data_IF_270341216622
#
_entry.id   IF_270341216622
#
_cell.length_a   1.000
_cell.length_b   1.000
_cell.length_c   1.000
_cell.angle_alpha   90.00
_cell.angle_beta   90.00
_cell.angle_gamma   90.00
#
_symmetry.space_group_name_H-M   'P 1'
#
loop_
_entity.id
_entity.type
_entity.pdbx_description
1 polymer ?
#
# COMPACT_ATOMS: atom_id res chain seq x y z
N UNK A 1 -30.09 11.70 -0.23
CA UNK A 1 -28.94 12.33 -0.12
C UNK A 1 -27.90 11.34 0.05
N UNK A 2 -26.76 12.08 -0.36
CA UNK A 2 -25.52 11.54 0.36
C UNK A 2 -24.77 12.30 0.96
N UNK A 3 -24.03 11.95 1.95
CA UNK A 3 -23.37 12.44 2.42
C UNK A 3 -22.01 12.48 2.19
N UNK A 4 -20.94 13.35 2.12
CA UNK A 4 -19.26 13.49 1.99
C UNK A 4 -18.87 13.84 2.87
N UNK A 5 -17.62 13.31 3.37
CA UNK A 5 -16.73 13.62 4.24
C UNK A 5 -15.62 13.53 4.11
N UNK A 6 -15.11 14.60 4.09
CA UNK A 6 -13.34 14.62 3.50
C UNK A 6 -12.76 15.40 4.72
N UNK A 7 -11.49 14.00 4.37
CA UNK A 7 -10.55 13.94 5.11
C UNK A 7 -9.24 13.98 4.88
N UNK A 8 -8.20 14.91 5.77
CA UNK A 8 -6.72 14.55 5.12
C UNK A 8 -6.33 13.29 4.79
N UNK A 9 -6.47 12.28 5.86
CA UNK A 9 -5.55 11.06 5.99
C UNK A 9 -6.09 10.60 6.92
N UNK A 10 -5.42 9.24 6.45
CA UNK A 10 -6.03 8.23 7.81
C UNK A 10 -5.51 7.34 8.22
N UNK A 11 -4.86 7.08 9.40
CA UNK A 11 -3.65 6.06 10.16
C UNK A 11 -4.18 4.70 10.35
N UNK A 12 -3.57 3.93 11.09
CA UNK A 12 -3.67 2.50 11.81
C UNK A 12 -4.44 3.43 13.24
N UNK A 13 -5.44 2.74 13.38
CA UNK A 13 -6.33 2.75 14.52
C UNK A 13 -5.83 3.30 15.86
N UNK A 14 -4.81 4.20 15.98
CA UNK A 14 -4.10 5.18 17.21
C UNK A 14 -4.42 6.17 18.05
N UNK A 15 -5.25 6.95 17.07
CA UNK A 15 -5.56 8.23 17.79
C UNK A 15 -7.37 8.07 17.74
N UNK A 16 -7.44 9.57 18.40
CA UNK A 16 -8.95 9.61 18.88
C UNK A 16 -9.81 10.56 17.37
N UNK A 17 -9.21 10.35 16.18
CA UNK A 17 -9.39 11.09 14.62
C UNK A 17 -9.98 10.16 14.17
N UNK A 18 -9.10 8.74 14.04
CA UNK A 18 -9.43 6.99 13.66
C UNK A 18 -10.91 7.12 13.83
N UNK A 19 -11.20 6.87 15.63
CA UNK A 19 -12.84 6.56 15.87
C UNK A 19 -13.53 7.30 15.79
N UNK A 20 -12.98 8.71 15.59
CA UNK A 20 -14.32 9.40 15.60
C UNK A 20 -14.58 9.37 14.35
N UNK A 21 -14.11 8.90 13.14
CA UNK A 21 -14.52 8.68 12.24
C UNK A 21 -15.07 7.53 11.80
N UNK A 22 -14.94 6.43 12.23
CA UNK A 22 -15.81 5.16 12.46
C UNK A 22 -17.14 5.77 13.65
N UNK A 23 -16.99 6.21 14.61
CA UNK A 23 -18.38 6.25 15.00
C UNK A 23 -19.04 6.98 14.13
N UNK A 24 -18.63 8.08 13.13
CA UNK A 24 -19.58 8.59 12.39
C UNK A 24 -20.12 7.98 10.96
N UNK A 25 -19.16 7.11 10.62
CA UNK A 25 -19.53 5.95 9.73
C UNK A 25 -20.83 4.75 10.18
N UNK A 26 -20.53 4.82 11.44
CA UNK A 26 -21.69 3.64 12.28
C UNK A 26 -22.58 4.68 12.36
N UNK A 27 -22.69 5.44 13.21
CA UNK A 27 -24.06 6.46 13.19
C UNK A 27 -24.58 6.68 11.64
N UNK A 28 -24.15 7.14 10.87
CA UNK A 28 -25.11 7.46 9.53
C UNK A 28 -25.40 5.70 9.10
N UNK A 29 -24.81 4.92 9.13
CA UNK A 29 -25.27 3.57 8.78
C UNK A 29 -26.74 2.92 9.60
N UNK A 30 -26.49 3.70 11.00
CA UNK A 30 -27.85 3.27 11.77
C UNK A 30 -29.38 3.95 11.16
N UNK A 31 -28.89 4.99 10.71
CA UNK A 31 -29.98 5.68 9.91
C UNK A 31 -30.16 5.82 9.05
N UNK A 32 -29.66 5.21 8.35
CA UNK A 32 -29.82 4.87 6.58
C UNK A 32 -29.54 6.00 6.22
N UNK A 33 -28.45 6.56 6.52
CA UNK A 33 -28.04 7.85 5.48
C UNK A 33 -27.03 7.17 4.42
N UNK A 34 -26.86 7.48 2.98
CA UNK A 34 -25.92 7.15 2.10
C UNK A 34 -24.59 7.97 2.38
N UNK A 35 -23.27 7.32 2.62
CA UNK A 35 -22.32 8.13 2.76
C UNK A 35 -21.42 7.62 2.36
N UNK A 36 -20.01 8.47 1.97
CA UNK A 36 -19.11 8.59 1.12
C UNK A 36 -17.53 9.76 2.30
N UNK A 37 -16.35 8.58 2.68
CA UNK A 37 -15.05 9.35 3.13
C UNK A 37 -14.45 9.87 1.60
N UNK A 38 -13.70 10.85 1.81
CA UNK A 38 -12.62 11.40 0.72
C UNK A 38 -11.16 11.83 1.50
N UNK A 39 -10.59 10.63 1.56
CA UNK A 39 -9.10 10.68 1.90
C UNK A 39 -8.49 11.44 0.92
N UNK A 40 -7.61 12.86 0.95
CA UNK A 40 -7.19 13.39 -0.08
C UNK A 40 -5.22 13.45 0.26
N UNK A 41 -4.81 12.88 1.00
CA UNK A 41 -3.76 12.63 1.44
C UNK A 41 -2.80 11.63 0.40
N UNK A 42 -1.70 12.29 0.15
CA UNK A 42 -0.70 10.62 -0.87
C UNK A 42 -0.25 9.54 0.67
N UNK A 43 -1.27 8.65 0.87
CA UNK A 43 -0.36 7.62 1.97
C UNK A 43 -0.03 6.54 0.61
N UNK A 44 1.18 6.14 0.60
CA UNK A 44 1.97 5.38 -0.12
C UNK A 44 2.71 4.05 0.84
N UNK A 45 3.29 4.91 1.92
CA UNK A 45 3.91 3.82 3.02
C UNK A 45 3.05 2.87 3.37
N UNK A 46 1.35 2.47 3.69
CA UNK A 46 0.49 1.67 3.83
C UNK A 46 -0.25 1.72 2.78
N UNK A 47 -1.51 1.18 2.15
CA UNK A 47 -2.60 0.56 1.53
C UNK A 47 -3.50 1.27 2.32
N UNK A 48 -4.45 2.42 1.36
CA UNK A 48 -5.91 2.40 2.24
C UNK A 48 -6.65 2.10 2.50
N UNK A 49 -6.55 0.64 1.78
CA UNK A 49 -7.69 -0.66 1.98
C UNK A 49 -7.26 -1.09 3.21
N UNK A 50 -6.13 -1.13 3.75
CA UNK A 50 -5.84 -2.18 4.62
C UNK A 50 -6.06 -1.18 5.98
N UNK A 51 -5.57 0.24 5.69
CA UNK A 51 -6.21 0.80 7.13
C UNK A 51 -7.55 1.50 7.43
N UNK A 52 -8.35 1.89 6.19
CA UNK A 52 -10.15 1.32 6.16
C UNK A 52 -10.22 0.35 6.54
N UNK A 53 -9.99 -1.37 6.08
CA UNK A 53 -10.52 -1.93 6.54
C UNK A 53 -10.36 -2.10 8.03
N UNK A 54 -8.96 -2.07 8.70
CA UNK A 54 -8.84 -1.98 10.29
C UNK A 54 -9.63 -1.37 10.96
N UNK A 55 -10.19 -0.16 10.45
CA UNK A 55 -11.47 0.75 11.21
C UNK A 55 -12.74 0.08 11.03
N UNK A 56 -13.07 -1.11 10.08
CA UNK A 56 -14.15 -1.81 9.56
C UNK A 56 -14.91 -0.89 8.93
N UNK A 57 -14.26 0.36 8.32
CA UNK A 57 -14.53 0.89 6.87
C UNK A 57 -15.61 0.25 5.52
N UNK A 58 -16.48 -0.38 4.98
CA UNK A 58 -16.71 -0.63 3.85
C UNK A 58 -16.15 0.40 2.69
N UNK A 59 -15.07 -0.66 2.04
CA UNK A 59 -14.39 -0.06 0.85
C UNK A 59 -15.47 0.63 -0.09
N UNK A 60 -16.34 0.25 -0.22
CA UNK A 60 -17.30 0.85 -1.27
C UNK A 60 -17.77 2.25 -0.76
N UNK A 61 -18.09 2.71 0.56
CA UNK A 61 -17.73 4.13 0.74
C UNK A 61 -16.28 4.86 0.99
N UNK A 62 -15.30 4.26 0.36
CA UNK A 62 -14.19 4.99 0.97
C UNK A 62 -13.33 5.85 -0.83
N UNK A 63 -13.37 7.24 -0.99
CA UNK A 63 -12.82 7.55 -1.75
C UNK A 63 -11.66 7.66 -1.71
N UNK A 64 -10.23 7.67 -2.23
CA UNK A 64 -9.02 7.85 -2.39
C UNK A 64 -8.68 8.86 -3.07
N UNK A 65 -8.51 10.03 -3.26
CA UNK A 65 -7.82 11.15 -4.36
C UNK A 65 -7.35 10.44 -5.81
N UNK A 66 -5.98 9.82 -5.15
CA UNK A 66 -5.17 9.77 -6.14
C UNK A 66 -5.82 8.13 -7.00
N UNK A 67 -6.76 7.27 -6.51
CA UNK A 67 -7.26 6.47 -6.90
C UNK A 67 -8.77 6.86 -8.34
N UNK A 68 -9.51 7.99 -7.85
CA UNK A 68 -10.30 8.30 -8.37
C UNK A 68 -10.37 8.35 -9.89
N UNK A 69 -9.04 8.82 -10.28
CA UNK A 69 -8.99 8.70 -11.90
C UNK A 69 -8.20 7.74 -12.82
N UNK A 70 -8.41 6.78 -11.34
CA UNK A 70 -7.81 5.33 -12.29
C UNK A 70 -8.69 4.14 -12.05
N UNK A 71 -8.55 3.09 -13.09
CA UNK A 71 -9.98 1.61 -12.57
C UNK A 71 -9.08 1.03 -11.55
N UNK A 72 -8.40 1.82 -10.55
CA UNK A 72 -7.59 0.37 -9.34
C UNK A 72 -8.82 0.67 -8.34
N UNK A 73 -9.72 -0.31 -8.46
CA UNK A 73 -10.23 -0.24 -6.40
C UNK A 73 -9.44 -0.22 -5.50
N UNK A 74 -10.20 0.81 -4.55
CA UNK A 74 -9.58 0.39 -3.16
C UNK A 74 -9.74 -0.88 -2.69
N UNK A 75 -8.95 -1.40 -2.19
CA UNK A 75 -9.00 -2.91 -1.69
C UNK A 75 -7.94 -3.40 -0.97
N UNK A 76 -7.83 -4.43 0.18
CA UNK A 76 -6.65 -4.68 0.71
C UNK A 76 -5.60 -5.62 0.12
N UNK A 77 -4.67 -5.56 1.10
CA UNK A 77 -3.48 -5.73 0.25
C UNK A 77 -3.36 -6.92 0.12
N UNK A 78 -3.66 -8.12 -1.39
CA UNK A 78 -3.63 -9.79 -1.47
C UNK A 78 -2.81 -9.82 -3.07
N UNK A 79 -1.80 -9.06 -3.09
CA UNK A 79 -1.31 -9.51 -4.36
C UNK A 79 -0.30 -10.45 -3.59
N UNK A 80 0.40 -11.74 -4.32
CA UNK A 80 0.74 -12.38 -4.28
C UNK A 80 2.24 -12.61 -4.01
N UNK A 81 3.16 -12.86 -3.52
CA UNK A 81 4.76 -12.74 -3.80
C UNK A 81 5.00 -13.89 -4.87
N UNK A 82 3.88 -14.99 -4.73
CA UNK A 82 4.41 -15.97 -6.16
C UNK A 82 4.03 -15.79 -7.31
N UNK A 83 3.30 -14.63 -7.55
CA UNK A 83 2.80 -13.86 -8.77
C UNK A 83 3.34 -13.04 -9.33
N UNK A 84 4.44 -11.90 -8.25
CA UNK A 84 5.35 -11.38 -8.01
C UNK A 84 7.07 -12.44 -8.72
N UNK A 85 7.28 -12.97 -8.25
CA UNK A 85 8.79 -14.16 -8.59
C UNK A 85 8.12 -14.43 -10.00
N UNK A 86 6.64 -14.96 -10.48
CA UNK A 86 6.61 -15.16 -11.79
C UNK A 86 7.14 -14.56 -12.59
N UNK A 87 5.77 -13.42 -12.72
CA UNK A 87 5.89 -11.84 -13.56
C UNK A 87 7.57 -11.65 -13.90
N UNK A 88 8.23 -11.46 -12.88
CA UNK A 88 9.45 -10.98 -12.76
C UNK A 88 10.39 -11.98 -12.87
N UNK A 89 10.30 -12.92 -12.91
CA UNK A 89 11.26 -14.42 -13.26
C UNK A 89 12.42 -14.24 -12.05
N UNK A 90 11.93 -14.35 -11.08
CA UNK A 90 13.48 -14.10 -9.84
C UNK A 90 13.32 -15.18 -9.39
N UNK A 91 13.09 -16.34 -8.95
CA UNK A 91 13.81 -17.67 -9.05
C UNK A 91 15.15 -17.97 -10.21
N UNK A 92 14.96 -17.16 -11.29
CA UNK A 92 15.87 -17.78 -12.21
C UNK A 92 16.73 -16.66 -12.27
N UNK A 93 16.56 -15.67 -11.81
CA UNK A 93 17.64 -14.06 -12.18
C UNK A 93 18.13 -13.52 -10.86
N UNK A 94 17.78 -14.68 -9.92
CA UNK A 94 18.47 -14.37 -8.49
C UNK A 94 19.36 -14.95 -8.05
N UNK A 95 20.66 -14.87 -8.01
CA UNK A 95 22.03 -15.54 -7.11
C UNK A 95 21.78 -16.01 -5.84
N UNK A 96 21.26 -15.08 -4.93
CA UNK A 96 20.70 -15.39 -3.54
C UNK A 96 19.51 -15.10 -3.08
N UNK A 97 18.44 -15.78 -2.33
CA UNK A 97 17.14 -15.58 -1.90
C UNK A 97 17.18 -15.71 -0.56
N UNK A 98 17.06 -14.76 0.68
CA UNK A 98 16.45 -13.93 2.14
C UNK A 98 15.46 -13.87 2.42
N UNK A 99 14.65 -14.43 3.85
CA UNK A 99 13.49 -13.74 3.94
C UNK A 99 14.25 -13.27 5.84
N UNK A 100 14.09 -11.87 5.85
CA UNK A 100 13.95 -11.47 7.34
C UNK A 100 12.88 -10.86 7.77
N UNK A 101 12.39 -11.34 8.76
CA UNK A 101 11.00 -10.77 9.20
C UNK A 101 9.92 -10.75 8.21
N UNK A 102 9.37 -9.57 8.12
CA UNK A 102 8.44 -9.42 6.83
C UNK A 102 9.01 -9.09 5.68
N UNK A 103 10.62 -9.02 5.42
CA UNK A 103 10.90 -9.09 3.92
C UNK A 103 12.14 -9.90 2.99
N UNK A 104 11.22 -10.14 2.18
CA UNK A 104 12.34 -10.93 1.20
C UNK A 104 13.04 -10.60 0.01
N UNK A 105 14.26 -10.81 0.34
CA UNK A 105 15.33 -9.97 -0.18
C UNK A 105 15.72 -11.05 -1.31
N UNK A 106 15.73 -10.44 -2.66
CA UNK A 106 16.36 -11.01 -3.93
C UNK A 106 17.48 -10.47 -4.33
N UNK A 107 18.57 -11.04 -4.45
CA UNK A 107 20.12 -10.45 -5.06
C UNK A 107 19.90 -11.01 -6.68
N UNK A 108 19.74 -10.05 -7.37
CA UNK A 108 20.00 -10.39 -9.04
C UNK A 108 21.64 -10.36 -9.38
N UNK A 109 21.74 -11.25 -10.25
CA UNK A 109 22.82 -11.26 -11.10
C UNK A 109 23.39 -9.63 -11.91
N UNK A 110 22.63 -8.95 -11.92
CA UNK A 110 23.27 -7.30 -12.55
C UNK A 110 23.24 -6.55 -11.38
N UNK A 111 23.55 -6.88 -9.76
CA UNK A 111 23.60 -6.03 -8.89
C UNK A 111 22.30 -5.42 -8.12
N UNK A 112 21.65 -5.28 -8.91
CA UNK A 112 19.95 -5.18 -8.58
C UNK A 112 19.87 -6.32 -7.07
N UNK A 113 19.09 -5.27 -6.15
CA UNK A 113 18.31 -6.78 -4.89
C UNK A 113 17.07 -5.35 -5.38
N UNK A 114 15.96 -6.67 -5.35
CA UNK A 114 14.41 -6.21 -4.90
C UNK A 114 14.37 -6.65 -3.42
N UNK A 115 13.40 -5.83 -2.61
CA UNK A 115 13.12 -6.01 -1.06
C UNK A 115 11.23 -6.30 -1.67
N UNK A 116 11.07 -7.40 -1.26
CA UNK A 116 9.39 -7.59 -1.15
C UNK A 116 9.31 -7.58 0.68
N UNK A 117 8.39 -6.25 0.56
CA UNK A 117 7.83 -6.36 1.83
C UNK A 117 6.59 -7.45 1.84
N UNK A 118 6.57 -8.01 2.40
CA UNK A 118 4.89 -9.01 3.10
C UNK A 118 4.30 -8.02 4.00
N UNK A 119 2.74 -7.74 3.39
CA UNK A 119 1.66 -7.95 4.18
C UNK A 119 1.11 -8.66 5.63
N UNK A 120 1.23 -10.16 4.70
CA UNK A 120 1.14 -10.80 5.44
C UNK A 120 2.22 -12.47 5.04
N UNK A 121 2.79 -12.63 5.98
CA UNK A 121 3.74 -13.67 6.16
C UNK A 121 3.00 -14.88 5.68
N UNK A 122 1.68 -15.78 5.99
CA UNK A 122 1.24 -16.93 6.05
C UNK A 122 0.73 -16.72 4.48
N UNK A 123 -0.31 -15.93 4.08
CA UNK A 123 -0.59 -15.56 2.98
C UNK A 123 0.71 -15.44 1.91
N UNK A 124 1.90 -15.13 1.87
CA UNK A 124 2.75 -14.31 1.20
C UNK A 124 2.31 -13.51 0.73
N UNK A 125 1.50 -12.98 0.83
CA UNK A 125 0.96 -11.17 0.31
C UNK A 125 2.16 -9.98 0.58
N UNK A 126 2.28 -9.64 -0.59
CA UNK A 126 3.00 -8.02 -0.38
C UNK A 126 2.10 -6.94 -0.51
N UNK A 127 2.33 -5.35 0.08
CA UNK A 127 2.33 -4.60 0.11
C UNK A 127 3.26 -3.27 -0.91
N UNK A 128 4.31 -3.73 -0.93
CA UNK A 128 5.32 -2.77 -1.47
C UNK A 128 7.22 -4.07 -1.87
N UNK A 129 7.44 -3.25 -3.03
CA UNK A 129 8.52 -3.88 -3.52
C UNK A 129 9.84 -2.67 -3.76
N UNK A 130 10.73 -2.89 -2.98
CA UNK A 130 11.82 -1.82 -3.13
C UNK A 130 12.76 -2.26 -4.10
N UNK A 131 13.31 -1.77 -4.86
CA UNK A 131 14.78 -1.53 -5.68
C UNK A 131 15.91 -0.59 -5.29
N UNK A 132 16.99 -1.61 -4.97
CA UNK A 132 17.67 -1.12 -4.79
C UNK A 132 19.30 -1.07 -5.66
N UNK A 133 20.21 -0.65 -5.36
CA UNK A 133 21.16 -0.84 -6.36
C UNK A 133 22.85 0.27 -5.88
N UNK A 134 23.37 -0.62 -5.08
CA UNK A 134 24.58 -0.19 -4.33
C UNK A 134 24.76 0.74 -3.37
N UNK A 135 23.78 0.26 -2.41
CA UNK A 135 22.81 0.74 -1.51
C UNK A 135 21.53 1.83 -1.84
N UNK A 136 21.96 2.01 -3.17
CA UNK A 136 20.91 3.55 -3.17
C UNK A 136 19.60 3.04 -3.51
N UNK A 137 18.79 3.54 -3.11
CA UNK A 137 16.78 3.19 -3.51
C UNK A 137 16.88 3.36 -4.52
N UNK A 138 16.69 3.18 -5.63
CA UNK A 138 16.09 3.91 -7.26
C UNK A 138 14.47 3.92 -7.27
N UNK A 139 13.74 2.78 -6.26
CA UNK A 139 12.13 2.59 -6.86
C UNK A 139 11.92 1.53 -5.97
N UNK A 140 10.16 2.26 -5.45
CA UNK A 140 9.11 1.64 -4.92
C UNK A 140 8.05 1.22 -5.86
N UNK A 141 7.52 -0.44 -5.71
CA UNK A 141 5.55 -0.26 -6.15
C UNK A 141 5.68 -0.56 -5.09
N UNK A 142 3.94 -0.31 -5.22
CA UNK A 142 3.19 -0.23 -4.18
C UNK A 142 2.02 -0.79 -5.16
N UNK A 143 1.56 -2.25 -4.05
CA UNK A 143 0.55 -3.41 -4.36
C UNK A 143 -0.73 -3.48 -3.37
N UNK A 144 -1.79 -3.43 -4.30
CA UNK A 144 -3.25 -4.16 -3.27
C UNK A 144 -3.03 -5.55 -3.71
N UNK A 145 -4.60 -5.46 -5.12
CA UNK A 145 -4.35 -6.87 -5.70
C UNK A 145 -3.66 -6.78 -7.13
N UNK A 146 -3.54 -5.75 -7.00
CA UNK A 146 -2.46 -4.99 -8.33
C UNK A 146 -1.69 -4.00 -7.75
N UNK A 147 -0.35 -3.67 -8.61
CA UNK A 147 0.36 -2.55 -8.87
C UNK A 147 -0.22 -1.37 -9.13
N UNK A 148 -0.08 -0.66 -7.72
CA UNK A 148 -1.30 0.83 -8.04
C UNK A 148 -0.43 1.99 -8.27
N UNK A 149 0.46 2.00 -7.61
CA UNK A 149 1.42 2.99 -7.35
C UNK A 149 3.03 2.48 -7.65
N UNK A 150 3.78 3.97 -8.37
CA UNK A 150 5.54 3.48 -8.19
C UNK A 150 5.74 4.88 -7.58
N UNK A 151 7.08 5.18 -7.13
CA UNK A 151 8.18 6.42 -6.15
C UNK A 151 9.50 5.89 -7.05
N UNK A 152 9.92 7.12 -7.73
CA UNK A 152 11.28 7.06 -7.88
C UNK A 152 12.42 7.88 -6.99
N UNK A 153 13.19 7.00 -7.12
CA UNK A 153 14.04 7.95 -6.06
C UNK A 153 14.97 8.64 -7.59
N UNK A 154 15.41 10.24 -7.70
CA UNK A 154 16.25 10.72 -8.73
C UNK A 154 17.23 11.35 -7.11
N UNK A 155 18.50 10.15 -7.36
CA UNK A 155 19.85 10.21 -6.79
C UNK A 155 19.87 11.25 -5.54
N UNK A 156 20.33 11.40 -4.48
CA UNK A 156 20.38 12.43 -3.60
C UNK A 156 22.14 12.83 -4.26
N UNK A 157 21.89 14.00 -4.96
CA UNK A 157 23.11 14.37 -5.43
C UNK A 157 23.95 15.20 -3.43
N UNK A 158 24.79 14.22 -3.63
CA UNK A 158 25.60 14.07 -2.18
C UNK A 158 26.19 15.74 -1.90
N UNK A 159 25.77 16.53 -2.19
CA UNK A 159 26.43 18.08 -2.16
C UNK A 159 25.21 18.65 -1.92
N UNK A 160 23.56 18.51 -1.43
CA UNK A 160 23.03 19.44 -0.73
C UNK A 160 22.71 18.72 0.73
N UNK A 161 23.33 19.24 1.31
CA UNK A 161 22.90 19.54 3.05
C UNK A 161 22.95 20.82 3.63
#
# INVERSE_FOLDING_TARGET
MTVYNINLGIGWASSGVEYAQKYRDQSFNEVGIKRKFIFSDLILGNNIGDLTANLGFDNDNIIWLYNFFTDVKISTSNYSLDTLENELNLKKLSSNVKTVGKEVFYQLNDGLQLVARLSDAEKRTIDQVSYVKNNTLLKRDFYSYTKYACEYYLGADKDNR
#
